data_IF_321737799299
#
_entry.id   IF_321737799299
#
_cell.length_a   1.000
_cell.length_b   1.000
_cell.length_c   1.000
_cell.angle_alpha   90.00
_cell.angle_beta   90.00
_cell.angle_gamma   90.00
#
_symmetry.space_group_name_H-M   'P 1'
#
loop_
_entity.id
_entity.type
_entity.pdbx_description
1 polymer ?
#
# COMPACT_ATOMS: atom_id res chain seq x y z
N UNK A 1 25.92 28.89 -44.03
CA UNK A 1 25.07 30.03 -43.47
C UNK A 1 24.85 29.48 -42.21
N UNK A 2 25.55 29.88 -40.75
CA UNK A 2 24.64 29.54 -39.55
C UNK A 2 23.96 30.61 -39.49
N UNK A 3 22.20 29.93 -39.45
CA UNK A 3 21.04 30.19 -38.32
C UNK A 3 21.25 31.01 -36.60
N UNK A 4 21.71 31.93 -37.02
CA UNK A 4 21.41 32.69 -35.89
C UNK A 4 20.58 33.57 -34.67
N UNK A 5 19.43 32.97 -36.02
CA UNK A 5 17.81 33.07 -35.16
C UNK A 5 18.16 32.03 -33.95
N UNK A 6 18.53 30.38 -34.63
CA UNK A 6 18.28 29.13 -33.68
C UNK A 6 18.97 29.39 -32.41
N UNK A 7 20.02 30.81 -32.46
CA UNK A 7 20.76 31.27 -31.26
C UNK A 7 20.38 32.02 -30.11
N UNK A 8 19.76 32.56 -30.61
CA UNK A 8 19.14 34.08 -29.61
C UNK A 8 17.42 33.76 -29.38
N UNK A 9 16.68 33.23 -30.04
CA UNK A 9 15.37 32.67 -30.06
C UNK A 9 15.20 31.73 -29.18
N UNK A 10 15.50 29.87 -29.02
CA UNK A 10 15.48 29.41 -28.26
C UNK A 10 15.26 29.31 -27.56
N UNK A 11 16.90 30.06 -26.46
CA UNK A 11 16.56 29.62 -24.96
C UNK A 11 15.69 30.89 -24.11
N UNK A 12 14.95 32.09 -25.07
CA UNK A 12 14.24 32.93 -24.87
C UNK A 12 12.60 32.15 -24.56
N UNK A 13 12.50 31.17 -25.13
CA UNK A 13 11.27 30.38 -25.23
C UNK A 13 10.95 29.55 -24.57
N UNK A 14 12.01 28.95 -24.43
CA UNK A 14 12.29 27.64 -23.22
C UNK A 14 12.10 28.48 -22.03
N UNK A 15 12.68 29.56 -21.70
CA UNK A 15 12.41 30.33 -20.17
C UNK A 15 10.82 30.59 -19.80
N UNK A 16 10.27 31.16 -20.99
CA UNK A 16 8.87 31.94 -20.98
C UNK A 16 8.04 30.55 -20.77
N UNK A 17 8.29 29.66 -20.98
CA UNK A 17 7.30 28.49 -20.94
C UNK A 17 7.81 26.85 -19.76
N UNK A 18 8.87 27.62 -19.10
CA UNK A 18 9.42 26.65 -17.98
C UNK A 18 8.73 28.19 -16.81
N UNK A 19 8.46 29.15 -17.09
CA UNK A 19 7.86 30.32 -16.06
C UNK A 19 6.60 30.34 -16.25
N UNK A 20 5.51 29.20 -16.86
CA UNK A 20 4.28 29.47 -16.68
C UNK A 20 3.74 28.38 -15.75
N UNK A 21 4.41 26.73 -16.13
CA UNK A 21 4.33 25.94 -14.74
C UNK A 21 4.49 26.14 -13.52
N UNK A 22 5.54 26.89 -13.23
CA UNK A 22 5.91 27.18 -11.75
C UNK A 22 4.99 28.21 -10.71
N UNK A 23 4.31 29.00 -10.97
CA UNK A 23 3.28 30.07 -10.37
C UNK A 23 1.94 29.81 -10.28
N UNK A 24 1.49 28.24 -9.31
CA UNK A 24 0.37 28.56 -8.34
C UNK A 24 0.09 26.91 -8.13
N UNK A 25 0.72 26.97 -6.82
CA UNK A 25 0.97 26.05 -5.67
C UNK A 25 1.00 26.30 -4.56
N UNK A 26 -0.49 27.51 -4.12
CA UNK A 26 -0.46 27.94 -2.97
C UNK A 26 -1.00 27.13 -1.84
N UNK A 27 -0.97 25.55 -1.88
CA UNK A 27 -1.03 24.80 -0.94
C UNK A 27 -2.29 24.14 -0.99
N UNK A 28 -3.11 25.25 -1.12
CA UNK A 28 -4.67 24.66 -1.10
C UNK A 28 -5.10 23.63 -2.07
N UNK A 29 -4.43 23.43 -3.39
CA UNK A 29 -4.92 22.85 -4.60
C UNK A 29 -4.64 21.35 -5.22
N UNK A 30 -5.13 20.23 -4.90
CA UNK A 30 -4.75 19.14 -4.96
C UNK A 30 -5.15 18.73 -6.61
N UNK A 31 -3.92 18.53 -7.28
CA UNK A 31 -3.61 17.97 -8.92
C UNK A 31 -4.43 16.62 -9.53
N UNK A 32 -4.94 15.99 -9.99
CA UNK A 32 -4.94 14.70 -10.39
C UNK A 32 -4.47 14.35 -11.87
N UNK A 33 -4.04 13.24 -12.12
CA UNK A 33 -3.65 12.75 -13.57
C UNK A 33 -4.30 12.86 -14.36
N UNK A 34 -5.49 13.23 -14.35
CA UNK A 34 -7.04 13.82 -15.57
C UNK A 34 -6.67 15.15 -15.59
N UNK A 35 -6.00 15.74 -14.93
CA UNK A 35 -5.66 17.54 -15.07
C UNK A 35 -6.51 18.23 -14.35
N UNK A 36 -7.90 17.72 -13.51
CA UNK A 36 -8.66 18.04 -12.84
C UNK A 36 -7.86 18.90 -11.22
N UNK A 37 -8.45 19.83 -10.84
CA UNK A 37 -7.72 20.64 -9.86
C UNK A 37 -8.99 20.52 -8.62
N UNK A 38 -8.64 20.06 -7.46
CA UNK A 38 -9.36 19.99 -6.76
C UNK A 38 -9.18 20.88 -5.21
N UNK A 39 -9.66 21.36 -4.14
CA UNK A 39 -9.35 21.84 -3.05
C UNK A 39 -9.16 20.51 -2.06
N UNK A 40 -7.58 20.81 -1.47
CA UNK A 40 -7.34 19.42 -0.71
C UNK A 40 -8.55 19.25 0.47
N UNK A 41 -8.77 20.28 0.71
CA UNK A 41 -9.91 19.66 1.88
C UNK A 41 -11.28 19.06 0.96
N UNK A 42 -11.77 19.44 0.33
CA UNK A 42 -12.94 18.64 -0.78
C UNK A 42 -12.36 17.26 -1.01
N UNK A 43 -11.00 17.59 -1.60
CA UNK A 43 -10.24 15.91 -1.94
C UNK A 43 -9.60 15.10 -0.47
N UNK A 44 -10.03 15.21 0.38
CA UNK A 44 -9.74 14.50 1.82
C UNK A 44 -11.11 14.46 2.04
N UNK A 45 -12.23 15.33 2.33
CA UNK A 45 -13.60 14.68 2.52
C UNK A 45 -13.87 13.40 1.37
N UNK A 46 -13.65 13.66 0.68
CA UNK A 46 -13.79 12.45 -0.85
C UNK A 46 -12.83 11.20 -0.50
N UNK A 47 -12.28 11.30 0.67
CA UNK A 47 -11.58 9.94 1.00
C UNK A 47 -9.96 9.85 0.27
N UNK A 48 -9.29 11.13 -0.36
CA UNK A 48 -8.89 11.23 -1.42
C UNK A 48 -8.74 10.98 -2.74
N UNK A 49 -10.31 10.45 -3.36
CA UNK A 49 -10.50 9.87 -4.28
C UNK A 49 -11.04 11.51 -4.84
N UNK A 50 -10.30 11.43 -6.50
CA UNK A 50 -11.10 12.14 -7.31
C UNK A 50 -12.24 12.31 -7.68
N UNK A 51 -12.93 13.63 -7.44
CA UNK A 51 -14.75 13.40 -7.24
C UNK A 51 -14.87 13.17 -9.14
N UNK A 52 -13.31 13.77 -10.27
CA UNK A 52 -13.77 13.88 -11.59
C UNK A 52 -14.10 12.47 -11.98
N UNK A 53 -12.72 11.77 -12.01
CA UNK A 53 -12.19 10.75 -12.49
C UNK A 53 -12.55 9.38 -11.75
N UNK A 54 -12.72 9.61 -10.25
CA UNK A 54 -12.52 8.47 -9.28
C UNK A 54 -11.94 7.67 -9.08
N UNK A 55 -10.44 8.08 -9.57
CA UNK A 55 -9.23 7.75 -9.08
C UNK A 55 -8.85 7.95 -7.62
N UNK A 56 -8.41 7.29 -7.09
CA UNK A 56 -8.12 6.74 -6.01
C UNK A 56 -6.34 7.13 -5.60
N UNK A 57 -5.99 8.45 -5.12
CA UNK A 57 -4.61 8.49 -4.63
C UNK A 57 -4.08 7.95 -3.74
N UNK A 58 -2.80 7.71 -4.06
CA UNK A 58 -1.79 7.15 -2.76
C UNK A 58 -2.00 8.22 -1.36
N UNK A 59 -2.21 7.37 -0.13
CA UNK A 59 -1.92 7.58 1.08
C UNK A 59 -0.95 7.15 1.48
N UNK A 60 -0.46 8.13 2.25
CA UNK A 60 0.72 7.59 3.41
C UNK A 60 0.04 6.60 4.75
N UNK A 61 0.91 6.12 5.65
CA UNK A 61 0.61 4.52 6.77
C UNK A 61 -0.41 5.57 7.75
N UNK A 62 -0.13 6.48 7.63
CA UNK A 62 -0.95 7.14 8.67
C UNK A 62 -2.24 8.14 8.38
N UNK A 63 -2.69 8.29 6.87
CA UNK A 63 -4.33 9.00 6.24
C UNK A 63 -4.43 7.56 6.21
N UNK A 64 -3.98 6.37 5.62
CA UNK A 64 -4.80 4.94 5.90
C UNK A 64 -5.68 4.90 7.62
N UNK A 65 -4.69 4.65 8.13
CA UNK A 65 -5.08 3.88 9.72
C UNK A 65 -6.18 5.33 10.05
N UNK A 66 -5.86 6.81 9.72
CA UNK A 66 -6.88 7.87 10.23
C UNK A 66 -8.43 7.34 9.58
N UNK A 67 -8.60 7.07 8.29
CA UNK A 67 -9.41 6.79 7.67
C UNK A 67 -10.50 5.33 7.38
N UNK A 68 -9.66 4.55 8.12
CA UNK A 68 -9.59 2.85 8.23
C UNK A 68 -10.69 2.71 9.48
N UNK A 69 -9.78 2.91 10.61
CA UNK A 69 -10.00 2.46 11.95
C UNK A 69 -10.59 3.75 12.92
N UNK A 70 -11.58 3.41 13.75
CA UNK A 70 -12.66 4.14 14.67
C UNK A 70 -12.20 5.14 15.13
N UNK A 71 -12.82 6.73 14.89
CA UNK A 71 -12.40 7.84 15.55
C UNK A 71 -10.55 8.42 15.31
N UNK A 72 -10.09 7.47 14.32
CA UNK A 72 -8.44 7.65 14.01
C UNK A 72 -7.73 7.38 15.25
N UNK A 73 -8.06 6.22 16.07
CA UNK A 73 -7.86 5.96 17.35
C UNK A 73 -6.71 4.58 17.30
N UNK A 74 -6.07 4.32 17.46
CA UNK A 74 -5.01 3.24 17.68
C UNK A 74 -3.77 3.10 18.07
N UNK A 75 -3.24 1.87 18.40
CA UNK A 75 -1.65 1.99 19.04
C UNK A 75 -0.67 1.39 18.11
N UNK A 76 0.50 2.37 17.77
CA UNK A 76 1.38 1.12 17.11
C UNK A 76 2.00 -0.16 17.64
N UNK A 77 2.42 -1.02 16.84
CA UNK A 77 3.11 -2.11 17.24
C UNK A 77 4.64 -2.28 17.28
N UNK A 78 5.48 -2.24 18.41
CA UNK A 78 6.59 -2.50 18.28
C UNK A 78 7.53 -3.46 17.34
N UNK A 79 8.12 -3.42 17.04
CA UNK A 79 8.55 -4.63 16.64
C UNK A 79 10.36 -4.13 16.46
N UNK A 80 11.16 -5.53 16.64
CA UNK A 80 12.67 -5.35 16.24
C UNK A 80 13.17 -4.58 15.02
N UNK A 81 14.24 -4.15 15.32
CA UNK A 81 14.90 -2.77 14.67
C UNK A 81 16.08 -3.31 13.82
N UNK A 82 16.14 -4.31 13.14
CA UNK A 82 17.63 -4.69 12.44
C UNK A 82 18.32 -3.56 11.30
N UNK A 83 19.55 -3.63 11.35
CA UNK A 83 20.57 -2.76 10.85
C UNK A 83 19.83 -2.23 9.48
N UNK A 84 19.19 -1.10 9.27
CA UNK A 84 18.71 -0.38 8.18
C UNK A 84 19.82 -0.62 6.65
N UNK A 85 21.42 -0.59 6.69
CA UNK A 85 22.18 -1.24 5.68
C UNK A 85 22.86 -2.21 6.22
N UNK A 86 22.54 -3.17 6.19
CA UNK A 86 23.20 -4.52 6.58
C UNK A 86 24.81 -4.92 5.95
N UNK A 87 24.69 -4.51 4.50
CA UNK A 87 26.06 -4.66 3.69
C UNK A 87 26.48 -3.63 3.03
N UNK A 88 26.16 -2.11 3.64
CA UNK A 88 27.06 -1.01 2.91
C UNK A 88 26.97 -1.06 1.99
N UNK A 89 25.24 -1.16 1.25
CA UNK A 89 25.40 -0.94 0.03
C UNK A 89 25.71 0.48 -1.12
N UNK A 90 26.36 0.39 -1.80
CA UNK A 90 26.27 1.25 -3.16
C UNK A 90 26.75 1.13 -4.81
N UNK A 91 25.71 1.86 -5.05
CA UNK A 91 25.66 1.71 -6.69
C UNK A 91 25.90 3.32 -7.13
N UNK A 92 25.35 4.16 -7.84
CA UNK A 92 25.34 5.33 -7.83
C UNK A 92 25.63 6.43 -6.61
N UNK A 93 24.81 5.80 -5.73
CA UNK A 93 24.74 6.85 -4.18
C UNK A 93 24.84 5.76 -3.10
N UNK A 94 25.56 5.84 -1.79
CA UNK A 94 25.22 5.36 -0.59
C UNK A 94 24.12 4.92 -0.43
N UNK A 95 23.54 3.60 0.17
CA UNK A 95 21.75 3.83 0.06
C UNK A 95 21.64 4.33 1.76
N UNK A 96 22.49 4.63 2.57
CA UNK A 96 22.10 5.57 3.94
C UNK A 96 21.58 7.03 3.26
N UNK A 97 22.36 7.13 2.01
CA UNK A 97 22.13 9.22 1.51
C UNK A 97 20.01 8.62 0.97
N UNK A 98 20.02 7.41 0.28
CA UNK A 98 18.53 7.14 -0.02
C UNK A 98 17.53 7.23 0.98
N UNK A 99 17.87 6.59 2.23
CA UNK A 99 17.04 6.21 3.37
C UNK A 99 16.81 7.48 3.96
N UNK A 100 18.25 8.33 3.68
CA UNK A 100 17.96 10.02 4.87
C UNK A 100 16.68 10.66 3.85
N UNK A 101 16.73 10.69 2.30
CA UNK A 101 15.59 11.27 1.15
C UNK A 101 14.80 10.85 1.81
N UNK A 102 14.40 9.80 1.75
CA UNK A 102 13.58 8.75 1.59
C UNK A 102 12.86 9.27 2.58
N UNK A 103 13.16 9.47 4.09
CA UNK A 103 12.73 9.88 5.45
C UNK A 103 12.06 11.55 5.11
N UNK A 104 13.38 12.10 4.78
CA UNK A 104 12.80 14.07 4.88
C UNK A 104 12.01 13.99 3.56
N UNK A 105 11.92 13.21 2.53
CA UNK A 105 10.14 13.37 1.61
C UNK A 105 9.37 13.12 2.40
N UNK A 106 9.23 11.75 2.71
CA UNK A 106 7.81 11.41 3.28
C UNK A 106 7.34 11.77 4.31
N UNK A 107 8.14 11.79 5.75
CA UNK A 107 8.18 12.05 7.04
C UNK A 107 7.96 10.64 7.71
N UNK A 108 8.38 9.95 7.30
CA UNK A 108 8.23 8.11 7.21
C UNK A 108 9.81 7.47 7.85
N UNK A 109 9.44 6.87 8.62
CA UNK A 109 10.60 6.07 9.28
C UNK A 109 11.23 4.66 8.20
N UNK A 110 9.89 4.12 7.49
CA UNK A 110 9.60 2.92 6.55
C UNK A 110 8.55 2.85 5.75
N UNK A 111 8.64 1.81 4.96
CA UNK A 111 7.79 1.68 3.71
C UNK A 111 6.18 1.05 4.80
N UNK A 112 6.34 0.34 5.47
CA UNK A 112 5.63 -0.36 6.06
C UNK A 112 5.42 0.02 7.73
N UNK A 113 3.98 0.21 8.17
CA UNK A 113 3.53 0.55 9.51
C UNK A 113 2.82 -0.50 10.02
N UNK A 114 2.48 -1.23 11.26
CA UNK A 114 1.31 -1.90 11.73
C UNK A 114 0.95 -0.95 12.63
N UNK A 115 -0.97 -1.52 12.99
CA UNK A 115 -0.89 -0.23 14.52
C UNK A 115 -1.85 -1.65 14.90
N UNK A 116 -2.99 -1.43 16.01
CA UNK A 116 -3.68 -2.17 16.77
C UNK A 116 -4.87 -1.18 16.74
N UNK A 117 -5.70 -1.63 16.36
CA UNK A 117 -7.62 -0.27 16.66
C UNK A 117 -8.37 -1.25 16.42
N UNK A 118 -9.53 -0.32 16.30
CA UNK A 118 -10.77 -1.20 15.39
C UNK A 118 -11.68 -0.64 14.59
N UNK A 119 -12.48 -1.50 13.67
CA UNK A 119 -13.19 -1.06 12.80
C UNK A 119 -14.31 -1.87 12.84
N UNK A 120 -15.61 -0.67 13.17
CA UNK A 120 -16.66 -0.60 13.90
C UNK A 120 -17.12 -2.12 15.11
N UNK A 121 -16.04 -1.35 15.50
CA UNK A 121 -15.94 -2.10 17.20
C UNK A 121 -15.26 -3.45 17.60
N UNK A 122 -14.90 -3.96 15.88
CA UNK A 122 -14.51 -4.75 15.84
C UNK A 122 -12.65 -4.88 15.98
N UNK A 123 -12.13 -5.51 16.82
CA UNK A 123 -10.68 -5.83 16.86
C UNK A 123 -10.09 -6.28 15.76
N UNK A 124 -9.17 -5.29 15.10
CA UNK A 124 -7.78 -5.38 13.75
C UNK A 124 -6.51 -5.29 14.08
N UNK A 125 -5.74 -6.05 13.71
CA UNK A 125 -4.41 -5.20 13.00
C UNK A 125 -4.46 -5.07 12.13
N UNK A 126 -4.11 -4.08 11.69
CA UNK A 126 -3.82 -3.19 10.28
C UNK A 126 -2.24 -3.08 10.26
N UNK A 127 -1.84 -3.43 9.03
CA UNK A 127 -0.35 -3.27 8.23
C UNK A 127 -0.51 -2.59 7.16
N UNK A 128 0.18 -1.47 6.95
CA UNK A 128 -0.33 -0.30 5.66
C UNK A 128 1.38 -0.12 5.60
N UNK A 129 1.13 0.47 3.76
CA UNK A 129 2.22 0.05 3.12
C UNK A 129 2.24 1.02 2.19
N UNK A 130 3.50 2.53 1.98
CA UNK A 130 3.10 3.18 1.41
C UNK A 130 4.29 3.58 -0.15
N UNK A 131 4.12 3.74 -1.01
CA UNK A 131 4.72 3.62 -2.33
C UNK A 131 5.55 4.67 -2.56
N UNK A 132 5.55 6.21 -1.59
CA UNK A 132 6.28 6.80 -1.77
C UNK A 132 7.68 6.94 -1.36
N UNK A 133 7.52 6.08 -0.05
CA UNK A 133 9.07 5.52 0.74
C UNK A 133 9.57 4.22 0.12
N UNK A 134 10.34 4.68 -0.77
CA UNK A 134 11.54 3.55 -1.88
C UNK A 134 11.01 2.65 -2.88
N UNK A 135 9.79 3.19 -3.36
CA UNK A 135 8.66 2.43 -3.84
C UNK A 135 8.09 1.14 -3.48
N UNK A 136 7.84 1.43 -1.88
CA UNK A 136 7.03 0.17 -1.53
C UNK A 136 7.62 -0.76 -0.86
N UNK A 137 8.73 -0.89 -1.32
CA UNK A 137 9.85 -2.05 -1.46
C UNK A 137 10.16 -2.76 -0.36
N UNK A 138 10.08 -4.19 0.02
CA UNK A 138 10.00 -4.98 1.30
C UNK A 138 11.74 -5.21 1.84
N UNK A 139 12.21 -5.15 2.69
CA UNK A 139 13.46 -5.21 3.22
C UNK A 139 13.17 -6.02 4.56
N UNK A 140 14.53 -6.11 5.34
CA UNK A 140 14.62 -7.07 6.86
C UNK A 140 13.42 -5.88 7.84
N UNK A 141 13.45 -4.63 7.74
CA UNK A 141 12.41 -4.14 8.90
C UNK A 141 11.43 -3.93 8.05
N UNK A 142 10.89 -3.97 7.47
CA UNK A 142 9.31 -4.43 6.76
C UNK A 142 9.28 -5.78 7.20
N UNK A 143 9.75 -6.53 7.24
CA UNK A 143 9.84 -8.10 7.30
C UNK A 143 9.53 -8.19 9.02
N UNK A 144 9.83 -7.59 9.95
CA UNK A 144 9.96 -7.29 11.17
C UNK A 144 8.50 -6.78 11.80
N UNK A 145 8.50 -5.90 10.92
CA UNK A 145 7.00 -5.21 11.16
C UNK A 145 5.71 -5.75 10.93
N UNK A 146 5.89 -6.71 9.31
CA UNK A 146 4.72 -7.69 9.50
C UNK A 146 4.71 -9.03 10.36
N UNK A 147 5.81 -9.31 10.74
CA UNK A 147 6.11 -10.50 11.69
C UNK A 147 5.51 -10.10 12.88
N UNK A 148 5.80 -8.55 13.55
CA UNK A 148 5.72 -8.36 14.72
C UNK A 148 3.93 -8.24 14.89
N UNK A 149 3.02 -7.51 13.64
CA UNK A 149 1.89 -7.52 13.64
C UNK A 149 1.07 -9.13 13.65
N UNK A 150 1.54 -9.76 12.72
CA UNK A 150 1.03 -11.31 12.76
C UNK A 150 1.33 -11.72 13.69
N UNK A 151 2.35 -11.67 14.83
CA UNK A 151 2.32 -12.62 16.07
C UNK A 151 1.01 -11.55 16.97
N UNK A 152 1.27 -9.84 17.17
CA UNK A 152 0.38 -9.37 17.84
C UNK A 152 -1.31 -9.86 17.44
N UNK A 153 -1.53 -10.04 16.54
CA UNK A 153 -3.02 -10.37 15.64
C UNK A 153 -3.18 -12.07 16.52
N UNK A 154 -2.57 -12.68 16.24
CA UNK A 154 -2.45 -13.99 16.81
C UNK A 154 -2.79 -13.96 18.67
N UNK A 155 -2.04 -13.35 18.66
CA UNK A 155 -1.79 -13.36 20.68
C UNK A 155 -3.38 -12.39 21.07
N UNK A 156 -3.69 -11.56 20.17
CA UNK A 156 -4.83 -10.71 20.61
C UNK A 156 -5.91 -11.26 20.07
N UNK A 157 -6.07 -12.45 19.36
CA UNK A 157 -7.31 -12.99 18.51
C UNK A 157 -7.94 -11.85 17.84
N UNK A 158 -7.06 -10.87 16.63
CA UNK A 158 -7.69 -9.97 15.94
C UNK A 158 -6.98 -10.21 14.69
N UNK A 159 -8.52 -10.03 13.38
CA UNK A 159 -7.92 -9.96 12.30
C UNK A 159 -6.84 -9.27 11.39
N UNK A 160 -6.67 -9.77 10.82
CA UNK A 160 -5.37 -9.11 10.31
C UNK A 160 -5.59 -8.61 8.63
N UNK A 161 -5.53 -7.23 8.70
CA UNK A 161 -5.76 -6.49 7.44
C UNK A 161 -4.55 -6.15 6.88
N UNK A 162 -4.12 -6.13 5.81
CA UNK A 162 -2.67 -5.60 4.91
C UNK A 162 -3.20 -4.59 3.63
N UNK A 163 -2.99 -3.18 3.73
CA UNK A 163 -3.02 -2.44 2.97
C UNK A 163 -1.77 -2.60 2.47
N UNK A 164 -1.39 -3.13 1.06
CA UNK A 164 -0.50 -3.05 0.08
C UNK A 164 -0.02 -2.38 -0.88
N UNK A 165 1.23 -2.02 -1.27
CA UNK A 165 1.49 -1.49 -2.66
C UNK A 165 3.00 -0.98 -2.87
N UNK A 166 3.56 -2.23 -3.16
CA UNK A 166 4.75 -2.49 -3.52
C UNK A 166 5.68 -2.87 -5.10
N UNK A 167 6.38 -2.41 -5.27
CA UNK A 167 7.34 -2.76 -6.18
C UNK A 167 8.24 -4.07 -6.24
N UNK A 168 8.02 -4.34 -4.70
CA UNK A 168 9.05 -5.92 -4.60
C UNK A 168 10.16 -5.56 -3.54
N UNK A 169 10.76 -6.37 -4.07
CA UNK A 169 11.70 -6.31 -2.59
C UNK A 169 13.19 -5.48 -3.01
N UNK A 170 13.38 -4.98 -1.95
CA UNK A 170 14.16 -4.00 -1.88
C UNK A 170 15.66 -4.32 -2.52
N UNK A 171 15.92 -3.58 -3.34
CA UNK A 171 17.56 -4.84 -3.67
C UNK A 171 18.55 -4.19 -3.42
N UNK A 172 18.86 -2.63 -2.46
CA UNK A 172 19.81 -2.24 -1.81
C UNK A 172 20.46 -3.35 -0.02
N UNK A 173 19.60 -4.33 -0.23
CA UNK A 173 19.79 -5.34 0.87
C UNK A 173 19.64 -6.55 0.81
N UNK A 174 20.05 -6.95 -0.48
CA UNK A 174 20.09 -7.87 -1.44
C UNK A 174 19.19 -8.81 -1.02
N UNK A 175 20.20 -10.23 -1.24
CA UNK A 175 19.47 -11.68 -0.45
C UNK A 175 18.86 -11.34 0.94
N UNK A 176 18.85 -10.35 1.79
CA UNK A 176 18.06 -10.23 2.84
C UNK A 176 16.61 -10.28 2.68
N UNK A 177 16.22 -9.13 1.86
CA UNK A 177 15.06 -8.54 1.24
C UNK A 177 13.98 -10.15 1.03
N UNK A 178 14.78 -10.74 0.30
CA UNK A 178 14.45 -12.15 -0.74
C UNK A 178 13.89 -13.02 0.68
N UNK A 179 14.61 -13.19 1.88
CA UNK A 179 14.53 -14.35 2.83
C UNK A 179 13.04 -13.50 3.45
N UNK A 180 12.62 -12.29 3.52
CA UNK A 180 11.25 -11.90 3.70
C UNK A 180 10.07 -12.28 3.05
N UNK A 181 10.34 -13.04 1.73
CA UNK A 181 9.18 -13.48 1.46
C UNK A 181 8.70 -14.76 2.42
N UNK A 182 9.86 -15.41 2.56
CA UNK A 182 9.72 -16.78 2.95
C UNK A 182 9.09 -16.35 4.64
N UNK A 183 9.58 -15.40 5.26
CA UNK A 183 9.46 -15.03 7.34
C UNK A 183 7.74 -15.18 7.02
N UNK A 184 7.46 -13.82 5.53
CA UNK A 184 5.94 -13.33 5.63
C UNK A 184 4.81 -14.36 5.40
N UNK A 185 5.31 -15.13 4.63
CA UNK A 185 4.63 -16.53 4.26
C UNK A 185 4.76 -17.48 4.78
N UNK A 186 5.58 -17.67 6.14
CA UNK A 186 5.59 -18.70 7.09
C UNK A 186 4.65 -17.38 8.36
N UNK A 187 4.31 -16.26 8.16
CA UNK A 187 3.58 -15.33 9.21
C UNK A 187 2.09 -15.73 8.80
N UNK A 188 1.67 -15.57 7.34
CA UNK A 188 0.25 -15.98 6.78
C UNK A 188 0.00 -17.11 7.15
N UNK A 189 0.43 -18.25 7.19
CA UNK A 189 0.50 -19.38 7.61
C UNK A 189 0.40 -19.89 8.90
N UNK A 190 0.69 -19.29 9.86
CA UNK A 190 0.37 -19.49 11.23
C UNK A 190 -0.45 -18.49 12.05
N UNK A 191 -1.31 -17.36 10.78
CA UNK A 191 -2.44 -16.74 10.81
C UNK A 191 -3.34 -17.73 10.78
N UNK A 192 -3.51 -18.30 9.92
CA UNK A 192 -4.41 -19.31 9.41
C UNK A 192 -5.06 -20.97 10.27
N UNK A 193 -3.78 -21.02 10.60
CA UNK A 193 -3.77 -22.40 11.62
C UNK A 193 -3.99 -22.27 12.75
N UNK A 194 -3.94 -20.31 13.25
CA UNK A 194 -4.36 -19.96 14.61
C UNK A 194 -6.16 -19.32 14.04
N UNK A 195 -6.70 -19.95 13.04
CA UNK A 195 -8.18 -18.79 12.27
C UNK A 195 -8.20 -17.77 12.26
N UNK A 196 -7.09 -16.88 12.30
CA UNK A 196 -7.11 -15.88 12.46
C UNK A 196 -7.28 -14.92 10.46
N UNK A 197 -8.80 -14.34 10.77
CA UNK A 197 -9.25 -13.82 9.45
C UNK A 197 -7.96 -12.78 8.51
N UNK A 198 -7.83 -13.25 7.64
CA UNK A 198 -6.48 -12.59 6.73
C UNK A 198 -7.13 -11.53 5.95
N UNK A 199 -7.21 -10.57 5.39
CA UNK A 199 -7.01 -9.58 4.10
C UNK A 199 -6.76 -8.77 3.62
N UNK A 200 -5.95 -8.68 2.19
CA UNK A 200 -5.27 -8.02 1.44
C UNK A 200 -5.82 -7.22 0.95
N UNK A 201 -5.38 -5.76 0.79
CA UNK A 201 -6.08 -5.04 0.02
C UNK A 201 -5.14 -4.30 -0.92
N UNK A 202 -4.84 -4.43 -2.20
CA UNK A 202 -4.53 -3.71 -3.13
C UNK A 202 -4.87 -1.96 -3.30
N UNK A 203 -3.44 -1.44 -2.30
CA UNK A 203 -4.11 0.11 -2.21
C UNK A 203 -3.18 1.22 -3.35
N UNK A 204 -2.59 0.14 -4.17
CA UNK A 204 -1.94 0.59 -4.95
C UNK A 204 -0.87 -0.96 -6.10
N UNK A 205 -0.24 -0.26 -6.96
CA UNK A 205 0.58 -1.60 -7.03
C UNK A 205 1.13 -2.47 -6.69
N UNK A 206 0.87 -3.41 -6.82
CA UNK A 206 1.34 -5.08 -5.89
C UNK A 206 2.13 -5.87 -7.01
N UNK A 207 3.99 -5.55 -7.14
CA UNK A 207 4.92 -6.47 -7.74
C UNK A 207 5.62 -7.14 -7.08
N UNK A 208 6.17 -8.53 -7.83
CA UNK A 208 7.44 -9.01 -7.66
C UNK A 208 6.87 -9.79 -6.42
N UNK A 209 7.89 -9.71 -5.54
CA UNK A 209 8.47 -11.10 -4.30
C UNK A 209 6.74 -10.64 -3.41
N UNK A 210 6.21 -9.28 -3.57
CA UNK A 210 5.14 -8.65 -2.33
C UNK A 210 4.02 -9.51 -2.94
N UNK A 211 3.47 -9.82 -3.91
CA UNK A 211 2.62 -10.55 -4.81
C UNK A 211 3.08 -12.33 -4.94
N UNK A 212 4.49 -12.65 -4.60
CA UNK A 212 4.97 -13.92 -4.71
C UNK A 212 4.86 -14.33 -3.02
N UNK A 213 4.38 -13.55 -2.07
CA UNK A 213 4.81 -14.19 -0.81
C UNK A 213 3.68 -13.81 -0.37
N UNK A 214 3.67 -13.09 0.60
CA UNK A 214 2.43 -12.55 1.62
C UNK A 214 1.01 -12.20 1.00
N UNK A 215 0.91 -11.56 -0.17
CA UNK A 215 -0.18 -10.66 -0.77
C UNK A 215 -0.88 -11.29 -1.31
N UNK A 216 -0.87 -12.78 -1.91
CA UNK A 216 -1.24 -13.73 -2.80
C UNK A 216 -2.21 -15.22 -1.39
N UNK A 217 -1.41 -14.66 -0.47
CA UNK A 217 -2.18 -15.80 0.90
C UNK A 217 -3.31 -15.87 1.95
N UNK A 218 -3.91 -14.54 1.54
CA UNK A 218 -5.24 -14.08 2.25
C UNK A 218 -6.30 -15.22 2.26
N UNK A 219 -6.98 -14.82 2.72
CA UNK A 219 -8.55 -15.07 3.07
C UNK A 219 -9.05 -14.66 2.02
N UNK A 220 -9.09 -13.07 1.64
CA UNK A 220 -10.22 -12.41 0.66
C UNK A 220 -8.52 -11.66 0.87
N UNK A 221 -8.82 -11.45 -1.05
CA UNK A 221 -7.54 -10.12 -1.84
C UNK A 221 -8.46 -9.49 -2.60
N UNK A 222 -8.64 -7.81 -2.11
CA UNK A 222 -9.31 -6.69 -2.83
C UNK A 222 -8.18 -5.73 -3.55
N UNK A 223 -8.97 -5.04 -4.66
CA UNK A 223 -8.31 -4.09 -4.58
C UNK A 223 -9.20 -2.87 -4.60
N UNK A 224 -8.34 -1.60 -4.80
CA UNK A 224 -9.11 -0.26 -4.37
C UNK A 224 -9.51 0.48 -6.14
N UNK A 225 -9.19 0.07 -6.84
CA UNK A 225 -8.99 0.40 -8.22
C UNK A 225 -8.22 -0.29 -9.45
N UNK A 226 -9.25 -1.31 -10.57
CA UNK A 226 -9.19 -1.93 -11.76
C UNK A 226 -8.29 -1.25 -12.74
N UNK A 227 -7.37 -0.79 -12.44
CA UNK A 227 -6.14 -0.11 -12.65
C UNK A 227 -4.93 -0.62 -12.26
N UNK A 228 -4.69 -0.74 -10.85
CA UNK A 228 -3.81 -1.28 -10.28
C UNK A 228 -3.23 -2.59 -10.72
N UNK A 229 -2.05 -2.31 -10.64
CA UNK A 229 -1.06 -3.41 -11.76
C UNK A 229 -0.81 -4.91 -10.35
N UNK A 230 -1.07 -5.89 -10.45
CA UNK A 230 -0.60 -7.31 -9.71
C UNK A 230 -0.49 -8.33 -10.55
N UNK A 231 1.11 -8.79 -10.16
CA UNK A 231 1.99 -9.51 -10.65
C UNK A 231 3.41 -9.86 -9.77
N UNK A 232 3.94 -11.05 -10.37
CA UNK A 232 4.97 -11.51 -10.07
C UNK A 232 6.44 -10.30 -10.67
N UNK A 233 6.60 -9.89 -12.14
CA UNK A 233 6.98 -9.56 -12.71
C UNK A 233 6.22 -8.30 -13.35
N UNK A 234 7.05 -7.12 -13.31
CA UNK A 234 6.22 -5.72 -14.10
C UNK A 234 6.35 -6.23 -15.59
N UNK A 235 5.56 -5.55 -16.52
CA UNK A 235 4.97 -5.67 -18.03
C UNK A 235 6.59 -5.09 -18.26
N UNK A 236 7.06 -4.37 -18.10
CA UNK A 236 8.45 -3.97 -18.61
C UNK A 236 9.94 -5.06 -18.53
N UNK A 237 9.81 -5.72 -17.82
CA UNK A 237 10.50 -6.78 -17.39
C UNK A 237 9.91 -8.35 -18.63
N UNK A 238 8.98 -8.58 -18.89
CA UNK A 238 8.36 -9.32 -19.02
C UNK A 238 8.32 -8.97 -20.51
N UNK A 239 8.00 -7.65 -21.02
CA UNK A 239 8.34 -7.52 -22.55
C UNK A 239 9.55 -7.74 -22.69
N UNK A 240 10.64 -7.01 -22.09
CA UNK A 240 12.23 -7.41 -22.36
C UNK A 240 12.62 -8.62 -23.09
N UNK A 241 12.06 -9.62 -21.85
CA UNK A 241 12.01 -10.90 -21.79
C UNK A 241 11.34 -11.65 -23.06
N UNK A 242 10.41 -12.00 -23.44
CA UNK A 242 9.12 -11.90 -24.62
C UNK A 242 9.84 -11.58 -25.30
N UNK A 243 10.28 -10.14 -25.83
CA UNK A 243 10.83 -9.56 -26.84
C UNK A 243 8.87 -9.38 -27.84
N UNK A 244 8.03 -8.96 -26.92
CA UNK A 244 6.93 -8.87 -27.18
C UNK A 244 5.65 -7.79 -26.30
N UNK A 245 4.90 -6.69 -26.70
CA UNK A 245 4.24 -6.27 -26.26
C UNK A 245 3.29 -6.64 -25.54
N UNK A 246 2.67 -6.62 -23.81
CA UNK A 246 1.72 -6.99 -23.52
C UNK A 246 0.70 -5.77 -23.71
N UNK A 247 -0.52 -6.53 -23.73
CA UNK A 247 -1.85 -6.13 -23.98
C UNK A 247 -2.18 -4.38 -22.64
N UNK A 248 -2.42 -3.42 -22.80
CA UNK A 248 -2.68 -2.31 -21.55
C UNK A 248 -3.04 -3.05 -20.39
N UNK A 249 -4.04 -4.00 -20.92
CA UNK A 249 -5.13 -4.41 -19.71
C UNK A 249 -4.14 -5.57 -19.24
N UNK A 250 -3.35 -6.30 -19.52
CA UNK A 250 -2.71 -7.77 -18.88
C UNK A 250 -2.04 -7.26 -17.41
N UNK A 251 -2.00 -8.00 -16.84
CA UNK A 251 -1.76 -7.61 -14.94
C UNK A 251 -2.74 -6.34 -14.09
N UNK A 252 -4.05 -5.66 -15.13
CA UNK A 252 -4.45 -4.83 -14.24
C UNK A 252 -5.52 -5.27 -13.34
N UNK A 253 -5.35 -4.85 -11.72
CA UNK A 253 -6.69 -5.76 -11.27
C UNK A 253 -7.94 -5.89 -11.58
N UNK A 254 -8.37 -5.35 -13.26
CA UNK A 254 -9.60 -5.81 -13.61
C UNK A 254 -9.00 -7.56 -14.35
N UNK A 255 -7.87 -7.40 -15.04
CA UNK A 255 -7.65 -8.56 -15.57
C UNK A 255 -7.05 -9.92 -14.83
N UNK A 256 -6.74 -9.58 -13.55
CA UNK A 256 -6.62 -10.36 -12.61
C UNK A 256 -7.63 -10.81 -11.79
N UNK A 257 -8.72 -10.57 -11.52
CA UNK A 257 -9.84 -10.90 -10.40
C UNK A 257 -10.51 -11.81 -11.81
N UNK A 258 -10.26 -11.46 -13.37
CA UNK A 258 -10.89 -12.50 -14.37
C UNK A 258 -10.39 -13.57 -14.99
N UNK A 259 -9.17 -13.74 -14.04
CA UNK A 259 -8.42 -14.87 -13.99
C UNK A 259 -8.05 -15.76 -12.64
N UNK A 260 -8.82 -15.03 -11.33
CA UNK A 260 -8.80 -15.49 -10.34
C UNK A 260 -8.08 -15.39 -9.26
N UNK A 261 -7.30 -14.35 -9.23
CA UNK A 261 -6.13 -13.37 -8.30
C UNK A 261 -6.41 -12.60 -7.47
N UNK A 262 -7.69 -12.19 -7.71
CA UNK A 262 -8.29 -11.40 -6.56
C UNK A 262 -9.67 -11.40 -6.11
N UNK A 263 -10.01 -11.34 -5.46
CA UNK A 263 -11.72 -12.20 -5.09
C UNK A 263 -12.75 -10.49 -5.23
N UNK A 264 -12.26 -8.91 -5.13
CA UNK A 264 -12.97 -8.48 -5.52
C UNK A 264 -12.15 -6.75 -5.61
N UNK A 265 -12.82 -6.02 -6.87
CA UNK A 265 -12.48 -4.56 -6.82
C UNK A 265 -13.39 -3.78 -5.98
N UNK A 266 -13.13 -2.99 -4.80
CA UNK A 266 -13.91 -2.55 -3.99
C UNK A 266 -13.43 -0.84 -4.25
N UNK A 267 -14.28 0.21 -4.59
CA UNK A 267 -14.22 1.51 -4.20
C UNK A 267 -13.88 1.80 -2.73
N UNK A 268 -12.68 2.84 -2.55
CA UNK A 268 -12.42 3.35 -1.35
C UNK A 268 -13.48 3.74 -0.13
N UNK A 269 -14.59 4.20 -0.55
CA UNK A 269 -15.74 4.52 -0.20
C UNK A 269 -16.30 3.50 0.15
N UNK A 270 -16.65 2.52 -0.05
CA UNK A 270 -17.00 1.43 0.52
C UNK A 270 -16.20 -0.01 1.23
N UNK A 271 -14.99 0.77 1.01
CA UNK A 271 -14.15 -0.86 1.48
C UNK A 271 -13.91 -1.12 3.06
N UNK A 272 -14.32 0.21 3.88
CA UNK A 272 -14.34 0.20 5.38
C UNK A 272 -15.83 -0.97 5.32
N UNK A 273 -16.56 -0.72 4.79
CA UNK A 273 -18.07 -1.26 5.49
C UNK A 273 -17.98 -3.18 4.63
N UNK A 274 -17.26 -3.34 3.42
CA UNK A 274 -17.45 -4.43 2.78
C UNK A 274 -16.14 -5.23 3.48
N UNK A 275 -15.06 -4.55 3.91
CA UNK A 275 -14.48 -5.59 5.09
C UNK A 275 -15.20 -5.95 6.34
N UNK A 276 -15.82 -4.94 7.15
CA UNK A 276 -16.62 -5.31 8.06
C UNK A 276 -17.73 -6.24 7.90
N UNK A 277 -18.40 -6.47 6.88
CA UNK A 277 -19.11 -7.39 6.61
C UNK A 277 -18.45 -8.73 6.43
N UNK A 278 -17.37 -8.79 5.11
CA UNK A 278 -17.00 -10.03 5.35
C UNK A 278 -16.32 -10.21 6.95
N UNK A 279 -15.86 -9.79 7.52
CA UNK A 279 -15.27 -10.06 9.14
C UNK A 279 -16.51 -10.61 10.08
N UNK A 280 -17.76 -9.54 9.71
CA UNK A 280 -18.83 -10.21 10.60
C UNK A 280 -19.48 -11.76 10.53
N UNK A 281 -19.04 -11.96 9.18
CA UNK A 281 -20.45 -13.35 8.21
C UNK A 281 -19.47 -14.04 9.21
N UNK A 282 -17.93 -13.86 8.85
CA UNK A 282 -16.92 -15.29 9.20
C UNK A 282 -16.76 -15.09 10.92
N UNK A 283 -16.85 -14.32 11.65
CA UNK A 283 -16.41 -14.23 12.89
C UNK A 283 -18.28 -14.89 13.74
N UNK A 284 -19.37 -15.42 13.16
CA UNK A 284 -20.41 -14.99 12.97
C UNK A 284 -21.34 -14.01 14.17
N UNK A 285 -20.72 -12.33 14.11
CA UNK A 285 -21.52 -11.76 14.63
C UNK A 285 -22.80 -11.41 14.00
N UNK A 286 -23.91 -11.34 15.07
CA UNK A 286 -25.00 -11.08 15.40
C UNK A 286 -24.94 -9.35 15.12
N UNK A 287 -25.71 -9.48 14.58
CA UNK A 287 -26.17 -7.37 14.37
C UNK A 287 -26.67 -6.74 14.94
N UNK A 288 -26.93 -7.68 16.09
CA UNK A 288 -27.61 -6.61 17.33
C UNK A 288 -25.76 -6.44 18.13
N UNK A 289 -25.32 -7.49 18.48
CA UNK A 289 -23.96 -7.13 19.38
C UNK A 289 -22.99 -5.71 19.22
N UNK A 290 -23.28 -5.66 18.07
CA UNK A 290 -22.44 -4.20 17.51
C UNK A 290 -22.53 -2.67 17.98
N UNK A 291 -24.37 -2.68 18.63
CA UNK A 291 -24.50 -1.65 18.90
C UNK A 291 -24.78 -1.22 20.38
N UNK A 292 -24.08 -1.87 20.82
CA UNK A 292 -24.04 -1.37 22.35
C UNK A 292 -22.53 -1.34 22.17
N UNK A 293 -21.83 -0.40 22.71
CA UNK A 293 -20.64 -0.01 22.55
C UNK A 293 -19.67 -0.31 24.18
N UNK A 294 -20.17 -1.35 24.76
CA UNK A 294 -19.90 -2.07 25.99
C UNK A 294 -19.26 -3.51 25.81
N UNK A 295 -19.41 -4.62 24.87
CA UNK A 295 -19.23 -5.85 24.42
C UNK A 295 -17.90 -6.23 24.42
N UNK A 296 -16.93 -6.86 25.38
CA UNK A 296 -15.61 -7.53 24.90
C UNK A 296 -16.40 -8.55 23.92
N UNK A 297 -15.90 -8.50 22.53
CA UNK A 297 -16.19 -9.35 21.75
C UNK A 297 -15.42 -11.04 21.86
N UNK A 298 -15.46 -11.90 22.79
CA UNK A 298 -14.94 -13.08 23.21
C UNK A 298 -14.93 -13.75 21.39
N UNK A 299 -13.73 -13.76 20.66
CA UNK A 299 -13.54 -14.61 19.45
C UNK A 299 -13.23 -16.01 19.66
N UNK A 300 -14.30 -16.81 20.16
CA UNK A 300 -14.37 -18.12 19.92
C UNK A 300 -13.93 -18.91 19.22
N UNK A 301 -12.80 -19.31 18.59
CA UNK A 301 -12.53 -20.15 17.38
C UNK A 301 -13.34 -21.45 17.11
N UNK A 302 -13.74 -21.22 16.02
CA UNK A 302 -14.91 -22.28 15.48
C UNK A 302 -13.81 -23.42 15.30
N UNK A 303 -13.90 -24.20 16.57
CA UNK A 303 -13.52 -25.65 15.98
C UNK A 303 -14.43 -26.57 15.01
#
# INVERSE_FOLDING_TARGET
MVNWISKYIKPKLKSIFKKKSAERDDGLWQNCSCSKLTLKEDFKKNLFVCPSCKKPHPLNNKQRFDLFLDDSEYESINYGRPPEDPINFVDTKKYKDRLKKAKEETGQDETMQAVSGYLNALPVTVVSMTFSYLGGSVNPQTGEIFLSAAEHAIKNSKAFIVYTTSGGMRMQTGNLSLQQMARMTIAMHELKKKNIPTIVVAAGHVLGGTTASFASLADQIYSEDENYLWGFSGKRIIEQNLREKLGPEVQTSRWVIDHGGLDKIIPRHKLRDEIYNFLSILLKLKEKEVKDSNVTVDIQAVS
#
